data_IF_127497906544
#
_entry.id   IF_127497906544
#
_cell.length_a   1.000
_cell.length_b   1.000
_cell.length_c   1.000
_cell.angle_alpha   90.00
_cell.angle_beta   90.00
_cell.angle_gamma   90.00
#
_symmetry.space_group_name_H-M   'P 1'
#
loop_
_entity.id
_entity.type
_entity.pdbx_description
1 polymer ?
#
# COMPACT_ATOMS: atom_id res chain seq x y z
N UNK A 1 31.53 16.50 12.11
CA UNK A 1 30.55 15.00 11.12
C UNK A 1 30.60 14.13 11.81
N UNK A 2 29.45 13.80 12.30
CA UNK A 2 29.48 12.33 12.33
C UNK A 2 28.46 11.67 11.35
N UNK A 3 29.10 10.43 10.72
CA UNK A 3 28.41 9.36 10.12
C UNK A 3 27.14 9.61 10.96
N UNK A 4 25.66 9.37 10.08
CA UNK A 4 24.51 8.86 10.12
C UNK A 4 24.65 7.32 10.10
N UNK A 5 24.75 6.52 10.74
CA UNK A 5 24.83 4.97 10.08
C UNK A 5 23.25 4.82 10.27
N UNK A 6 23.19 4.39 8.71
CA UNK A 6 21.45 3.83 8.67
C UNK A 6 21.30 2.79 8.85
N UNK A 7 20.94 2.16 9.85
CA UNK A 7 20.17 1.00 10.21
C UNK A 7 18.68 1.04 9.52
N UNK A 8 18.79 0.38 8.46
CA UNK A 8 17.26 -0.04 7.99
C UNK A 8 16.61 -1.01 8.92
N UNK A 9 16.06 -0.16 9.03
CA UNK A 9 14.68 -1.21 9.84
C UNK A 9 13.38 -0.80 9.27
N UNK A 10 13.31 -1.64 8.04
CA UNK A 10 12.13 -2.12 7.56
C UNK A 10 11.86 -3.33 7.74
N UNK A 11 11.25 -3.63 9.15
CA UNK A 11 9.92 -4.94 8.95
C UNK A 11 9.89 -5.17 10.46
N UNK A 12 8.75 -4.79 10.72
CA UNK A 12 7.70 -4.64 11.94
C UNK A 12 6.31 -4.01 11.35
N UNK A 13 5.50 -4.86 10.31
CA UNK A 13 4.36 -5.37 10.30
C UNK A 13 4.02 -5.76 11.94
N UNK A 14 4.26 -4.88 13.05
CA UNK A 14 3.45 -5.60 14.39
C UNK A 14 1.96 -5.19 14.07
N UNK A 15 0.90 -6.64 14.25
CA UNK A 15 0.00 -6.72 14.26
C UNK A 15 -0.47 -6.58 15.35
N UNK A 16 -1.03 -5.76 15.95
CA UNK A 16 -1.09 -5.75 17.55
C UNK A 16 -2.61 -5.48 17.18
N UNK A 17 -3.28 -7.04 17.64
CA UNK A 17 -4.60 -6.46 17.95
C UNK A 17 -5.81 -5.81 18.40
N UNK A 18 -6.70 -5.03 18.67
CA UNK A 18 -7.75 -4.53 18.68
C UNK A 18 -7.72 -3.08 18.24
N UNK A 19 -7.99 -2.65 16.93
CA UNK A 19 -8.62 -1.77 16.40
C UNK A 19 -9.83 -1.48 17.16
N UNK A 20 -9.47 0.03 17.68
CA UNK A 20 -10.99 0.72 18.25
C UNK A 20 -11.70 1.08 17.01
N UNK A 21 -12.91 1.57 17.04
CA UNK A 21 -13.87 2.35 16.13
C UNK A 21 -12.95 3.85 15.42
N UNK A 22 -11.98 4.07 16.10
CA UNK A 22 -11.34 4.94 15.44
C UNK A 22 -10.27 5.17 14.94
N UNK A 23 -9.34 3.53 14.95
CA UNK A 23 -8.42 3.65 14.59
C UNK A 23 -7.73 3.58 12.77
N UNK A 24 -7.06 3.72 12.33
CA UNK A 24 -6.78 4.27 10.69
C UNK A 24 -5.58 3.46 10.43
N UNK A 25 -5.65 2.66 9.53
CA UNK A 25 -4.51 1.80 8.91
C UNK A 25 -3.81 2.89 7.28
N UNK A 26 -3.00 3.62 7.82
CA UNK A 26 -2.26 4.49 6.54
C UNK A 26 -1.07 3.49 5.94
N UNK A 27 -1.45 3.13 4.70
CA UNK A 27 -0.05 2.22 3.83
C UNK A 27 0.26 3.57 3.09
N UNK A 28 1.45 3.05 2.75
CA UNK A 28 2.07 3.69 1.55
C UNK A 28 3.07 2.78 0.94
N UNK A 29 2.56 2.50 -0.70
CA UNK A 29 3.23 0.94 -1.39
C UNK A 29 3.54 1.48 -2.26
N UNK A 30 4.69 1.46 -2.70
CA UNK A 30 5.78 1.68 -3.80
C UNK A 30 5.74 0.00 -4.93
N UNK A 31 5.83 0.85 -6.35
CA UNK A 31 4.99 -0.26 -6.80
C UNK A 31 7.19 -0.20 -8.04
N UNK A 32 7.26 -1.30 -8.11
CA UNK A 32 8.96 -1.87 -8.75
C UNK A 32 8.32 -1.80 -10.32
N UNK A 33 9.44 -1.84 -10.91
CA UNK A 33 9.70 -1.77 -12.43
C UNK A 33 8.65 -2.70 -13.50
N UNK A 34 8.36 -3.72 -12.89
CA UNK A 34 7.65 -4.96 -13.13
C UNK A 34 5.97 -4.94 -13.12
N UNK A 35 5.58 -3.57 -12.44
CA UNK A 35 4.19 -3.92 -11.39
C UNK A 35 4.05 -4.50 -10.82
N UNK A 36 4.95 -5.18 -9.90
CA UNK A 36 4.97 -5.56 -8.78
C UNK A 36 5.51 -4.97 -7.67
N UNK A 37 5.07 -5.84 -6.19
CA UNK A 37 5.50 -5.42 -5.12
C UNK A 37 6.53 -5.66 -4.87
N UNK A 38 7.02 -4.26 -3.96
CA UNK A 38 8.51 -4.80 -3.36
C UNK A 38 8.28 -5.77 -2.35
N UNK A 39 10.09 -6.02 -2.61
CA UNK A 39 10.23 -7.19 -1.80
C UNK A 39 10.00 -7.12 -0.40
N UNK A 40 9.58 -5.82 0.42
CA UNK A 40 9.13 -5.56 1.41
C UNK A 40 7.73 -6.22 1.76
N UNK A 41 7.34 -5.56 1.02
CA UNK A 41 5.79 -6.41 1.68
C UNK A 41 5.03 -8.05 1.00
N UNK A 42 6.36 -8.45 0.02
CA UNK A 42 5.86 -9.50 -0.64
C UNK A 42 5.41 -10.88 -0.02
N UNK A 43 6.16 -10.82 1.61
CA UNK A 43 5.55 -11.91 2.02
C UNK A 43 4.11 -11.78 2.62
N UNK A 44 3.87 -10.41 2.82
CA UNK A 44 2.61 -10.07 3.50
C UNK A 44 1.62 -10.49 2.54
N UNK A 45 1.95 -9.67 1.31
CA UNK A 45 1.06 -10.05 -0.08
C UNK A 45 1.03 -11.28 -0.39
N UNK A 46 1.60 -12.29 -0.71
CA UNK A 46 1.06 -13.67 -0.31
C UNK A 46 0.48 -14.36 0.66
N UNK A 47 0.20 -13.85 1.67
CA UNK A 47 -0.49 -14.19 3.11
C UNK A 47 -1.79 -13.85 2.56
N UNK A 48 -1.72 -12.57 2.10
CA UNK A 48 -3.23 -11.99 1.87
C UNK A 48 -4.18 -12.67 0.32
N UNK A 49 -3.01 -13.08 -0.31
CA UNK A 49 -3.85 -14.01 -1.33
C UNK A 49 -4.20 -15.56 -0.92
N UNK A 50 -4.15 -15.53 0.51
CA UNK A 50 -4.41 -17.07 0.40
C UNK A 50 -6.52 -17.41 0.29
N UNK A 51 -6.26 -18.29 -0.13
CA UNK A 51 -7.77 -18.32 -0.77
C UNK A 51 -8.48 -18.71 0.58
N UNK A 52 -7.33 -19.35 1.71
CA UNK A 52 -8.74 -20.11 2.65
C UNK A 52 -8.75 -18.88 3.39
N UNK A 53 -7.92 -17.43 3.27
CA UNK A 53 -8.98 -16.09 4.44
C UNK A 53 -9.90 -16.26 4.26
N UNK A 54 -11.52 -15.68 5.05
CA UNK A 54 -12.37 -15.49 5.22
C UNK A 54 -12.84 -14.10 4.41
N UNK A 55 -14.06 -13.60 3.76
CA UNK A 55 -13.86 -12.54 2.60
C UNK A 55 -14.50 -11.43 4.14
N UNK A 56 -14.58 -11.64 5.10
CA UNK A 56 -14.92 -10.55 6.30
C UNK A 56 -13.83 -10.37 6.97
N UNK A 57 -12.20 -10.71 6.78
CA UNK A 57 -11.29 -11.10 7.94
C UNK A 57 -10.89 -9.39 8.65
N UNK A 58 -11.44 -8.37 7.25
CA UNK A 58 -10.82 -6.80 7.67
C UNK A 58 -12.02 -6.10 7.32
N UNK A 59 -13.14 -6.49 8.54
CA UNK A 59 -14.36 -5.75 8.29
C UNK A 59 -14.26 -4.73 9.16
N UNK A 60 -14.02 -4.85 10.08
CA UNK A 60 -13.56 -3.31 10.97
C UNK A 60 -12.30 -2.57 10.70
N UNK A 61 -11.57 -2.93 9.63
CA UNK A 61 -10.29 -1.79 9.52
C UNK A 61 -10.89 -0.94 8.11
N UNK A 62 -10.44 0.25 8.87
CA UNK A 62 -10.63 1.59 7.68
C UNK A 62 -8.71 1.75 7.42
N UNK A 63 -8.80 1.86 6.18
CA UNK A 63 -7.38 2.39 5.70
C UNK A 63 -7.91 3.56 4.90
N UNK A 64 -6.09 4.13 5.07
CA UNK A 64 -5.85 5.37 3.24
C UNK A 64 -4.83 4.41 2.92
N UNK A 65 -4.95 4.60 1.61
CA UNK A 65 -3.97 4.16 0.49
C UNK A 65 -3.22 5.49 -0.15
N UNK A 66 -1.28 5.22 -0.30
CA UNK A 66 -1.16 6.16 -1.22
C UNK A 66 -0.06 5.66 -2.16
N UNK A 67 -0.28 5.38 -3.16
CA UNK A 67 0.61 4.65 -4.21
C UNK A 67 1.74 5.60 -5.02
N UNK A 68 2.64 5.13 -4.45
CA UNK A 68 4.16 5.75 -5.12
C UNK A 68 4.44 4.62 -6.76
N UNK A 69 4.68 5.62 -7.60
CA UNK A 69 4.91 4.92 -9.34
C UNK A 69 5.33 5.94 -9.94
N UNK A 70 5.47 6.00 -11.05
CA UNK A 70 5.86 6.91 -12.37
C UNK A 70 5.27 6.40 -13.56
N UNK A 71 4.73 7.38 -14.39
CA UNK A 71 3.51 7.16 -15.27
C UNK A 71 4.66 7.09 -16.50
N UNK A 72 5.42 6.96 -16.13
CA UNK A 72 6.88 6.58 -17.04
C UNK A 72 6.53 4.87 -17.83
N UNK A 73 6.10 4.44 -17.03
CA UNK A 73 5.44 2.64 -16.96
C UNK A 73 4.96 2.77 -17.52
N UNK A 74 3.76 3.36 -17.95
CA UNK A 74 2.61 3.50 -18.41
C UNK A 74 1.04 3.37 -17.79
N UNK A 75 0.24 3.21 -18.00
CA UNK A 75 -1.13 3.63 -17.15
C UNK A 75 -1.41 2.27 -16.65
N UNK A 76 -0.72 0.92 -17.22
CA UNK A 76 -1.31 -0.52 -16.64
C UNK A 76 -0.36 -0.43 -15.72
N UNK A 77 0.92 -0.04 -15.48
CA UNK A 77 2.05 -0.43 -14.37
C UNK A 77 1.97 0.71 -13.53
N UNK A 78 1.75 2.08 -13.54
CA UNK A 78 1.81 3.35 -12.78
C UNK A 78 0.88 2.88 -11.55
N UNK A 79 1.53 2.53 -10.44
CA UNK A 79 0.71 2.57 -9.07
C UNK A 79 0.15 1.22 -9.12
N UNK A 80 0.37 -0.35 -10.05
CA UNK A 80 -0.04 -1.27 -10.12
C UNK A 80 -0.12 -2.18 -8.45
N UNK A 81 1.00 -2.35 -8.13
CA UNK A 81 1.03 -2.35 -6.47
C UNK A 81 0.30 -2.11 -5.35
N UNK A 82 0.33 -1.07 -5.05
CA UNK A 82 -0.72 -0.07 -4.60
C UNK A 82 -2.34 -0.57 -5.21
N UNK A 83 -2.44 -0.76 -6.06
CA UNK A 83 -4.13 -0.70 -6.75
C UNK A 83 -4.15 -2.03 -6.53
N UNK A 84 -3.60 -3.39 -6.33
CA UNK A 84 -3.77 -4.85 -6.56
C UNK A 84 -3.88 -4.61 -4.83
N UNK A 85 -3.26 -3.92 -3.64
CA UNK A 85 -3.20 -4.72 -2.79
C UNK A 85 -4.82 -3.73 -2.05
N UNK A 86 -4.65 -2.28 -2.32
CA UNK A 86 -5.80 -1.88 -2.10
C UNK A 86 -7.46 -2.47 -2.79
N UNK A 87 -7.38 -3.08 -3.30
CA UNK A 87 -8.57 -3.87 -4.28
C UNK A 87 -8.55 -5.19 -3.41
N UNK A 88 -7.28 -5.80 -3.29
CA UNK A 88 -7.53 -7.37 -2.32
C UNK A 88 -7.91 -7.32 -0.98
N UNK A 89 -7.26 -5.89 -0.06
CA UNK A 89 -8.15 -5.17 1.32
C UNK A 89 -9.71 -4.85 1.19
N UNK A 90 -10.19 -4.37 0.32
CA UNK A 90 -11.63 -4.60 0.08
C UNK A 90 -12.20 -5.73 0.18
N UNK A 91 -11.44 -6.43 -1.14
CA UNK A 91 -12.15 -8.00 -0.83
C UNK A 91 -12.00 -8.63 -0.07
N UNK A 92 -11.21 -8.52 1.30
CA UNK A 92 -11.53 -8.89 2.69
C UNK A 92 -11.87 -8.24 3.58
N UNK A 93 -12.87 -7.05 3.37
CA UNK A 93 -14.26 -6.50 4.20
C UNK A 93 -13.61 -5.09 4.50
N UNK A 94 -12.03 -4.84 4.06
CA UNK A 94 -12.12 -3.47 4.66
C UNK A 94 -12.54 -2.26 4.33
N UNK A 95 -12.41 -1.05 4.37
CA UNK A 95 -13.33 0.11 4.00
C UNK A 95 -12.23 1.15 4.04
N UNK A 96 -12.14 1.57 2.79
CA UNK A 96 -11.06 2.78 2.50
C UNK A 96 -11.52 3.99 3.36
N UNK A 97 -10.85 5.09 4.11
CA UNK A 97 -11.50 6.26 4.78
C UNK A 97 -11.36 7.07 3.78
N UNK A 98 -10.40 7.59 2.90
CA UNK A 98 -10.44 8.44 1.75
C UNK A 98 -10.07 7.71 -0.16
N UNK A 99 -10.21 8.77 -0.75
CA UNK A 99 -9.91 8.50 -2.15
C UNK A 99 -8.35 7.92 -2.05
N UNK A 100 -8.00 7.23 -2.79
CA UNK A 100 -6.58 6.58 -2.81
C UNK A 100 -5.76 7.68 -3.67
N UNK A 101 -4.61 7.87 -3.06
CA UNK A 101 -3.52 8.76 -3.17
C UNK A 101 -2.65 8.63 -4.34
N UNK A 102 -1.87 9.11 -5.42
CA UNK A 102 -1.24 8.35 -6.68
C UNK A 102 0.05 9.80 -6.62
N UNK A 103 1.16 9.07 -5.66
CA UNK A 103 2.22 9.89 -6.10
C UNK A 103 2.98 9.65 -7.99
N UNK A 104 3.61 10.25 -8.47
CA UNK A 104 4.22 10.49 -9.62
C UNK A 104 5.80 10.70 -9.58
N UNK A 105 6.76 9.95 -9.42
CA UNK A 105 8.16 10.46 -9.35
C UNK A 105 8.83 11.17 -10.40
N UNK A 106 8.10 10.83 -11.83
CA UNK A 106 8.43 11.53 -12.87
C UNK A 106 8.24 13.25 -13.02
N UNK A 107 7.54 13.21 -12.00
CA UNK A 107 7.17 15.07 -11.88
C UNK A 107 7.74 15.39 -11.15
N UNK A 108 8.01 17.40 -11.23
CA UNK A 108 8.63 17.86 -10.11
C UNK A 108 7.97 17.81 -8.91
N UNK A 109 8.60 17.12 -7.94
CA UNK A 109 8.15 17.12 -5.96
C UNK A 109 7.59 16.08 -6.18
N UNK A 110 7.38 15.01 -7.32
CA UNK A 110 6.69 13.48 -6.80
C UNK A 110 5.31 14.09 -7.31
N UNK A 111 4.59 14.79 -7.38
CA UNK A 111 3.00 15.11 -7.77
C UNK A 111 2.59 14.23 -7.25
N UNK A 112 1.42 14.63 -6.58
CA UNK A 112 0.13 13.60 -6.08
C UNK A 112 -0.86 14.45 -7.43
N UNK A 113 -1.61 13.27 -7.85
CA UNK A 113 -2.64 13.10 -8.32
C UNK A 113 -3.95 12.52 -7.49
N UNK A 114 -4.97 12.70 -7.15
CA UNK A 114 -6.37 12.01 -6.39
C UNK A 114 -7.03 11.35 -7.81
N UNK A 115 -6.79 11.69 -8.71
CA UNK A 115 -7.90 11.20 -10.14
C UNK A 115 -6.91 10.35 -11.03
N UNK A 116 -7.18 9.00 -10.56
CA UNK A 116 -7.34 8.00 -11.75
C UNK A 116 -8.67 7.34 -12.80
N UNK A 117 -9.38 7.73 -12.00
CA UNK A 117 -10.74 7.22 -12.70
C UNK A 117 -11.06 8.14 -13.32
#
# INVERSE_FOLDING_TARGET
>A
RPSFERRERFSRVTTTTTTDDDDILILFVSTTGDAEHADSIRRTWRSLLRRSLPPDLFTSVKFALFCLGDRAYGPRAYCAAGRKLGTRLVQLGATTYCGVGYGDDGTPNGGVFADLD
#
